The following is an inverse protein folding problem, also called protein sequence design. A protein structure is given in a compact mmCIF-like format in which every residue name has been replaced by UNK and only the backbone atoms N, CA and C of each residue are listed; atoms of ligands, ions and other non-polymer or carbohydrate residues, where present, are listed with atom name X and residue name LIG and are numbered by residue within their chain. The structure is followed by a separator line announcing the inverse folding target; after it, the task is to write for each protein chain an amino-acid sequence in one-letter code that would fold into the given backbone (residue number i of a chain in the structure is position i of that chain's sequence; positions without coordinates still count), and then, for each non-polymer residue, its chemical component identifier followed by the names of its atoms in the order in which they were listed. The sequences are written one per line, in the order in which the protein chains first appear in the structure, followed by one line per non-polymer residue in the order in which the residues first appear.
data_IF_512245704247
#
_entry.id   IF_512245704247
#
_cell.length_a   1.000
_cell.length_b   1.000
_cell.length_c   1.000
_cell.angle_alpha   90.00
_cell.angle_beta   90.00
_cell.angle_gamma   90.00
#
_symmetry.space_group_name_H-M   'P 1'
#
loop_
_entity.id
_entity.type
_entity.pdbx_description
1 polymer ?
#
# COMPACT_ATOMS: atom_id res chain seq x y z
N UNK A 1 4.87 10.78 -1.62
CA UNK A 1 3.94 10.93 -3.13
C UNK A 1 3.22 12.99 -3.49
N UNK A 2 4.16 13.32 -3.30
CA UNK A 2 4.40 14.73 -4.08
C UNK A 2 4.27 14.65 -5.45
N UNK A 3 4.86 13.99 -6.58
CA UNK A 3 4.84 13.41 -7.57
C UNK A 3 3.11 13.21 -8.31
N UNK A 4 2.42 12.66 -7.94
CA UNK A 4 0.81 12.82 -8.31
C UNK A 4 0.23 14.04 -8.12
N UNK A 5 0.74 14.99 -7.07
CA UNK A 5 0.11 15.76 -6.78
C UNK A 5 0.84 17.07 -7.91
N UNK A 6 2.03 16.77 -8.82
CA UNK A 6 2.74 17.06 -9.80
C UNK A 6 2.24 17.48 -10.99
N UNK A 7 1.08 17.03 -11.06
CA UNK A 7 0.46 16.52 -12.58
C UNK A 7 0.45 15.65 -13.39
N UNK A 8 1.89 14.63 -12.98
CA UNK A 8 2.15 13.75 -13.75
C UNK A 8 1.29 12.49 -14.38
N UNK A 9 1.22 12.21 -15.12
CA UNK A 9 0.22 11.04 -15.49
C UNK A 9 0.58 10.14 -14.54
N UNK A 10 -0.10 9.13 -14.34
CA UNK A 10 0.26 8.04 -13.48
C UNK A 10 0.33 7.20 -14.29
N UNK A 11 0.23 6.31 -15.65
CA UNK A 11 0.67 5.78 -15.94
C UNK A 11 1.84 5.81 -16.53
N UNK A 12 2.37 7.29 -17.16
CA UNK A 12 3.66 7.31 -17.56
C UNK A 12 4.27 7.13 -16.18
N UNK A 13 4.21 7.94 -15.10
CA UNK A 13 5.02 7.28 -13.83
C UNK A 13 5.41 5.88 -14.21
N UNK A 14 4.19 5.10 -13.70
CA UNK A 14 4.55 3.90 -13.86
C UNK A 14 5.15 3.47 -14.68
N UNK A 15 5.10 3.48 -15.64
CA UNK A 15 5.93 2.82 -16.85
C UNK A 15 7.85 3.35 -16.91
N UNK A 16 8.10 4.47 -16.11
CA UNK A 16 9.21 5.03 -15.55
C UNK A 16 10.19 4.26 -14.46
N UNK A 17 8.65 4.48 -13.11
CA UNK A 17 9.29 3.36 -12.08
C UNK A 17 9.54 1.80 -13.03
N UNK A 18 8.54 1.05 -13.42
CA UNK A 18 8.86 -0.35 -14.05
C UNK A 18 10.29 -0.48 -14.53
N UNK A 19 10.75 0.89 -15.51
CA UNK A 19 11.89 0.31 -16.26
C UNK A 19 12.91 0.65 -15.67
N UNK A 20 13.08 1.44 -14.41
CA UNK A 20 14.06 1.97 -13.30
C UNK A 20 14.46 0.97 -12.02
N UNK A 21 15.55 1.48 -11.05
CA UNK A 21 15.62 1.09 -9.95
C UNK A 21 14.50 0.91 -8.54
N UNK A 22 13.47 1.71 -9.20
CA UNK A 22 12.13 1.41 -8.20
C UNK A 22 11.27 0.84 -8.34
N UNK A 23 11.48 0.06 -9.19
CA UNK A 23 10.40 -1.51 -9.85
C UNK A 23 10.65 -2.28 -8.44
N UNK A 24 9.18 -2.85 -8.15
CA UNK A 24 8.51 -3.66 -7.56
C UNK A 24 7.58 -4.25 -7.93
N UNK A 25 7.25 -5.66 -6.91
CA UNK A 25 6.08 -6.49 -7.39
C UNK A 25 4.21 -5.47 -7.33
N UNK A 26 4.80 -4.60 -6.40
CA UNK A 26 3.73 -3.59 -5.90
C UNK A 26 3.48 -2.88 -7.04
N UNK A 27 4.39 -2.11 -8.10
CA UNK A 27 4.15 -1.09 -9.12
C UNK A 27 4.26 -1.62 -10.39
N UNK A 28 4.71 -2.82 -11.16
CA UNK A 28 4.57 -3.92 -11.92
C UNK A 28 3.19 -4.61 -12.44
N UNK A 29 2.79 -5.06 -10.88
CA UNK A 29 2.29 -6.54 -10.82
C UNK A 29 0.93 -5.93 -10.18
N UNK A 30 1.05 -5.12 -8.87
CA UNK A 30 -0.04 -4.80 -8.02
C UNK A 30 0.04 -3.10 -7.72
N UNK A 31 -0.16 -1.97 -9.02
CA UNK A 31 -0.06 -0.97 -8.66
C UNK A 31 -1.45 -0.24 -7.86
N UNK A 32 -0.94 0.20 -6.89
CA UNK A 32 -1.67 0.56 -6.04
C UNK A 32 -3.10 1.76 -6.14
N UNK A 33 -2.12 2.24 -7.86
CA UNK A 33 -3.26 3.37 -8.20
C UNK A 33 -4.52 3.14 -9.49
N UNK A 34 -5.66 3.55 -8.86
CA UNK A 34 -6.53 3.20 -9.34
C UNK A 34 -6.44 3.68 -11.55
N UNK A 35 -6.65 2.18 -12.65
CA UNK A 35 -6.16 2.28 -13.34
C UNK A 35 -5.50 2.04 -13.97
N UNK A 36 -4.79 2.27 -13.58
CA UNK A 36 -2.93 2.05 -14.30
C UNK A 36 -2.88 0.39 -14.49
N UNK A 37 -3.16 -0.47 -14.07
CA UNK A 37 -3.66 -1.77 -14.25
C UNK A 37 -4.77 -2.09 -14.12
N UNK A 38 -5.53 -2.86 -14.91
CA UNK A 38 -6.69 -3.56 -15.15
C UNK A 38 -6.77 -4.75 -14.65
N UNK A 39 -7.54 -5.04 -14.01
CA UNK A 39 -7.78 -6.54 -13.48
C UNK A 39 -7.42 -6.84 -12.16
N UNK A 40 -6.96 -5.84 -11.35
CA UNK A 40 -6.46 -5.75 -10.35
C UNK A 40 -7.23 -5.43 -8.92
N UNK A 41 -7.75 -5.11 -7.80
CA UNK A 41 -8.58 -4.38 -6.72
C UNK A 41 -8.46 -2.85 -6.88
N UNK A 42 -7.17 -2.22 -7.23
CA UNK A 42 -7.13 -0.65 -6.89
C UNK A 42 -8.00 -0.02 -8.50
N UNK A 43 -8.11 -1.36 -9.53
CA UNK A 43 -9.01 -0.90 -10.13
C UNK A 43 -10.41 -1.11 -10.09
N UNK A 44 -10.72 -1.80 -9.15
CA UNK A 44 -12.56 -2.25 -9.00
C UNK A 44 -12.91 -1.25 -7.62
N UNK A 45 -11.89 -0.08 -7.37
CA UNK A 45 -12.29 0.52 -5.87
C UNK A 45 -12.03 -0.66 -4.30
N UNK A 46 -11.12 -1.09 -5.22
CA UNK A 46 -10.36 -1.96 -3.69
C UNK A 46 -11.07 -3.09 -3.13
N UNK A 47 -11.96 -3.94 -4.03
CA UNK A 47 -12.83 -4.58 -3.47
C UNK A 47 -11.97 -6.20 -3.62
N UNK A 48 -12.03 -7.18 -2.54
CA UNK A 48 -11.32 -8.13 -2.72
C UNK A 48 -9.75 -7.81 -2.82
N UNK A 49 -9.11 -9.07 -2.83
CA UNK A 49 -7.79 -9.01 -2.87
C UNK A 49 -7.21 -9.71 -1.75
N UNK A 50 -6.47 -9.02 -0.82
CA UNK A 50 -5.72 -9.22 0.61
C UNK A 50 -5.91 -7.91 1.18
N UNK A 51 -7.27 -8.03 2.29
CA UNK A 51 -7.51 -6.93 3.51
C UNK A 51 -6.65 -6.24 4.10
N UNK A 52 -6.94 -5.20 4.40
CA UNK A 52 -5.70 -4.03 5.04
C UNK A 52 -5.89 -4.37 6.39
N UNK A 53 -7.22 -4.99 6.98
CA UNK A 53 -7.05 -5.28 8.19
C UNK A 53 -6.22 -7.00 8.37
N UNK A 54 -5.82 -7.96 7.22
CA UNK A 54 -4.84 -8.52 7.69
C UNK A 54 -4.01 -8.53 6.91
N UNK A 55 -3.59 -7.54 6.06
CA UNK A 55 -1.88 -6.66 6.21
C UNK A 55 -1.85 -6.17 8.09
N UNK A 56 -2.62 -5.89 8.43
CA UNK A 56 -2.56 -4.90 9.83
C UNK A 56 -1.92 -6.53 10.85
N UNK A 57 -3.08 -7.48 10.81
CA UNK A 57 -2.29 -8.79 11.64
C UNK A 57 -1.29 -9.63 11.18
N UNK A 58 -0.79 -9.28 10.09
CA UNK A 58 0.82 -10.14 9.71
C UNK A 58 1.91 -8.97 9.53
N UNK A 59 1.32 -7.38 9.58
CA UNK A 59 2.79 -6.75 10.31
C UNK A 59 2.55 -6.84 12.17
N UNK A 60 1.25 -7.25 12.76
CA UNK A 60 1.63 -7.41 14.18
C UNK A 60 2.26 -8.59 14.55
N UNK A 61 2.13 -10.03 13.33
CA UNK A 61 3.18 -10.79 13.53
C UNK A 61 4.71 -10.54 13.61
N UNK A 62 5.10 -10.03 12.17
CA UNK A 62 6.66 -9.68 12.06
C UNK A 62 7.11 -8.52 13.47
N UNK A 63 6.05 -8.07 14.10
CA UNK A 63 6.38 -6.51 15.10
C UNK A 63 6.43 -7.60 16.17
N UNK A 64 5.89 -8.57 16.25
CA UNK A 64 5.92 -9.35 17.31
C UNK A 64 7.96 -10.29 17.74
N UNK A 65 7.67 -10.96 16.46
CA UNK A 65 9.06 -11.37 15.79
C UNK A 65 10.08 -10.74 16.57
N UNK A 66 9.88 -9.67 15.57
CA UNK A 66 11.68 -8.51 15.69
C UNK A 66 11.61 -8.07 17.26
N UNK A 67 10.37 -8.46 17.82
CA UNK A 67 10.73 -7.89 19.27
C UNK A 67 11.63 -8.98 19.67
N UNK A 68 11.22 -10.28 19.99
CA UNK A 68 11.58 -11.32 20.79
C UNK A 68 13.17 -11.59 19.91
N UNK A 69 13.02 -11.04 18.31
CA UNK A 69 14.41 -11.63 18.19
C UNK A 69 15.85 -10.02 17.90
N UNK A 70 15.06 -9.34 18.90
CA UNK A 70 16.05 -7.59 18.64
C UNK A 70 16.32 -7.21 17.47
N UNK A 71 15.65 -7.81 15.85
CA UNK A 71 15.71 -7.02 14.67
C UNK A 71 15.57 -5.83 14.81
N UNK A 72 16.17 -4.80 14.38
CA UNK A 72 15.40 -3.12 14.39
C UNK A 72 14.67 -3.42 12.63
N UNK A 73 13.27 -2.53 12.98
CA UNK A 73 12.25 -2.80 11.61
C UNK A 73 11.75 -1.49 11.42
N UNK A 74 12.87 -0.67 11.57
CA UNK A 74 11.77 0.47 11.27
C UNK A 74 11.01 1.11 10.33
N UNK A 75 10.84 0.65 9.33
CA UNK A 75 9.95 0.78 7.92
C UNK A 75 8.65 -0.16 8.38
N UNK A 76 9.37 -1.59 8.52
CA UNK A 76 8.20 -2.36 9.23
C UNK A 76 7.27 -2.04 10.46
N UNK A 77 7.75 -0.94 11.09
CA UNK A 77 7.45 -0.86 11.91
C UNK A 77 5.98 0.58 12.21
N UNK A 78 6.34 1.39 11.24
CA UNK A 78 5.96 2.67 10.75
C UNK A 78 4.94 2.07 9.66
N UNK A 79 4.81 1.11 8.69
CA UNK A 79 3.69 -0.01 8.00
C UNK A 79 2.58 -0.36 9.03
N UNK A 80 3.48 -1.13 9.69
CA UNK A 80 2.36 -1.64 11.30
C UNK A 80 1.61 -0.45 11.53
N UNK A 81 2.23 0.89 11.96
CA UNK A 81 1.28 1.53 12.20
C UNK A 81 0.22 2.48 11.47
N UNK A 82 0.81 2.72 10.25
CA UNK A 82 -0.07 3.16 9.16
C UNK A 82 -1.53 1.68 8.78
N UNK A 83 -0.80 0.08 9.04
CA UNK A 83 -1.96 -0.30 8.35
C UNK A 83 -2.72 -0.76 9.60
N UNK A 84 -2.09 -0.13 11.07
CA UNK A 84 -3.32 -0.42 11.84
C UNK A 84 -4.71 0.77 11.86
N UNK A 85 -4.09 1.95 11.49
CA UNK A 85 -4.59 3.12 11.24
C UNK A 85 -6.20 2.53 10.36
N UNK A 86 -5.53 2.15 9.26
CA UNK A 86 -6.49 1.51 8.15
C UNK A 86 -7.73 0.83 8.76
N UNK A 87 -7.17 -0.38 9.64
CA UNK A 87 -7.82 -1.79 9.75
C UNK A 87 -8.69 -1.41 11.20
N UNK A 88 -8.96 0.22 11.58
CA UNK A 88 -9.63 1.03 12.78
C UNK A 88 -10.70 1.50 11.85
N UNK A 89 -10.58 1.55 10.77
CA UNK A 89 -11.46 2.89 10.06
C UNK A 89 -12.40 1.96 9.34
N UNK A 90 -13.44 1.52 9.27
CA UNK A 90 -14.74 0.80 8.37
C UNK A 90 -14.48 1.24 6.92
N UNK A 91 -14.38 2.41 6.64
CA UNK A 91 -14.13 2.54 5.32
C UNK A 91 -12.85 1.85 4.42
N UNK A 92 -11.77 1.67 5.10
CA UNK A 92 -10.30 0.69 4.54
C UNK A 92 -10.56 -0.30 5.27
N UNK A 93 -10.64 -0.85 6.30
CA UNK A 93 -10.48 -2.05 6.94
C UNK A 93 -10.66 -3.42 6.07
N UNK A 94 -11.96 -3.06 5.15
CA UNK A 94 -12.63 -4.66 4.50
C UNK A 94 -11.65 -3.99 3.11
N UNK A 95 -10.99 -3.23 2.67
CA UNK A 95 -10.46 -2.87 1.23
C UNK A 95 -9.44 -3.88 1.22
N UNK A 96 -8.66 -4.20 0.26
CA UNK A 96 -7.84 -4.20 -0.34
C UNK A 96 -6.44 -3.49 0.34
N UNK A 97 -5.15 -3.81 0.75
CA UNK A 97 -4.10 -3.45 1.04
C UNK A 97 -3.82 -2.29 0.16
N UNK A 98 -3.86 -2.20 -0.93
CA UNK A 98 -3.22 -1.24 -1.66
C UNK A 98 -4.45 -0.01 -1.27
N UNK A 99 -5.46 0.26 -0.87
CA UNK A 99 -6.12 1.09 -0.13
C UNK A 99 -5.11 2.17 0.50
N UNK A 100 -4.03 2.03 1.09
CA UNK A 100 -3.38 2.87 1.28
C UNK A 100 -2.88 4.20 0.64
N UNK A 101 -2.92 3.79 -1.02
CA UNK A 101 -2.68 4.65 -1.66
C UNK A 101 -3.91 6.06 -1.21
N UNK A 102 -4.94 5.56 -1.56
CA UNK A 102 -6.35 6.52 -1.10
C UNK A 102 -6.20 7.39 0.49
N UNK A 103 -5.62 6.50 1.38
CA UNK A 103 -5.82 6.87 2.35
C UNK A 103 -4.42 8.19 2.93
N UNK A 104 -3.43 7.78 1.97
CA UNK A 104 -2.30 8.53 1.61
C UNK A 104 -2.29 9.65 0.76
N UNK A 105 -3.27 9.57 -0.18
CA UNK A 105 -3.46 11.26 -1.09
C UNK A 105 -4.78 11.56 -0.49
N UNK A 106 -5.37 11.63 0.39
CA UNK A 106 -6.59 12.35 1.29
C UNK A 106 -5.70 13.10 2.71
N UNK A 107 -4.93 12.36 3.09
CA UNK A 107 -3.87 13.56 3.93
C UNK A 107 -3.21 14.90 3.61
N UNK A 108 -4.07 15.58 4.06
CA UNK A 108 -3.54 16.70 3.88
C UNK A 108 -1.93 17.54 4.04
#
# INVERSE_FOLDING_TARGET
MKYFRMGLDPKVLAGIINTSSGRCWSSDTYNPVPGVIEGIPPSNGYQGGFGSALMAKDLSLAQNAATTTQAPTPLGSLAHQIYRLLAQDPRYAGKDFGIVYQFLKEQK
#
